data_IF_305740704319
#
_entry.id   IF_305740704319
#
_cell.length_a   1.000
_cell.length_b   1.000
_cell.length_c   1.000
_cell.angle_alpha   90.00
_cell.angle_beta   90.00
_cell.angle_gamma   90.00
#
_symmetry.space_group_name_H-M   'P 1'
#
loop_
_entity.id
_entity.type
_entity.pdbx_description
1 polymer ?
#
# COMPACT_ATOMS: atom_id res chain seq x y z
N UNK A 1 74.87 -49.09 33.67
CA UNK A 1 75.85 -48.00 33.41
C UNK A 1 75.58 -46.51 32.97
N UNK A 2 75.83 -46.02 33.76
CA UNK A 2 75.84 -44.47 33.59
C UNK A 2 74.64 -43.77 32.68
N UNK A 3 74.47 -42.90 33.57
CA UNK A 3 73.53 -41.18 33.15
C UNK A 3 74.27 -40.40 31.80
N UNK A 4 73.68 -39.95 31.00
CA UNK A 4 73.56 -38.72 31.05
C UNK A 4 72.38 -37.61 30.74
N UNK A 5 71.87 -36.41 31.48
CA UNK A 5 71.11 -35.72 31.59
C UNK A 5 71.26 -34.48 29.92
N UNK A 6 70.08 -33.90 29.60
CA UNK A 6 69.90 -32.55 29.16
C UNK A 6 70.31 -32.41 28.37
N UNK A 7 69.46 -31.38 27.51
CA UNK A 7 68.64 -30.52 28.03
C UNK A 7 67.01 -30.36 26.70
N UNK A 8 66.17 -29.71 27.75
CA UNK A 8 64.55 -29.32 26.49
C UNK A 8 65.39 -28.57 26.33
N UNK A 9 64.77 -28.17 24.95
CA UNK A 9 65.15 -26.90 24.29
C UNK A 9 63.40 -26.43 23.30
N UNK A 10 62.75 -25.62 24.44
CA UNK A 10 60.93 -24.96 23.71
C UNK A 10 61.34 -23.97 22.74
N UNK A 11 61.21 -24.31 21.97
CA UNK A 11 61.28 -23.09 20.60
C UNK A 11 60.01 -21.91 21.16
N UNK A 12 60.10 -21.16 21.39
CA UNK A 12 59.06 -20.40 21.68
C UNK A 12 58.61 -19.61 20.49
N UNK A 13 57.43 -19.78 20.04
CA UNK A 13 57.08 -19.43 18.21
C UNK A 13 56.15 -17.91 19.17
N UNK A 14 57.30 -16.91 18.82
CA UNK A 14 56.76 -15.49 18.56
C UNK A 14 55.58 -15.23 17.52
N UNK A 15 54.55 -15.43 17.63
CA UNK A 15 53.67 -14.56 16.82
C UNK A 15 53.37 -13.18 17.30
N UNK A 16 53.75 -12.85 16.12
CA UNK A 16 53.71 -11.60 15.99
C UNK A 16 52.40 -11.29 14.99
N UNK A 17 51.53 -10.43 15.96
CA UNK A 17 50.06 -10.16 16.04
C UNK A 17 50.61 -8.64 14.83
N UNK A 18 50.75 -9.07 13.43
CA UNK A 18 50.02 -7.41 13.19
C UNK A 18 48.93 -6.96 13.35
N UNK A 19 48.68 -6.15 13.81
CA UNK A 19 47.06 -5.43 14.10
C UNK A 19 47.46 -4.56 12.83
N UNK A 20 46.40 -5.03 12.40
CA UNK A 20 46.06 -4.24 10.91
C UNK A 20 45.06 -3.43 11.08
N UNK A 21 45.39 -2.12 11.55
CA UNK A 21 45.23 -1.15 12.04
C UNK A 21 44.55 -0.08 10.77
N UNK A 22 42.92 -0.54 10.97
CA UNK A 22 42.36 -0.17 9.81
C UNK A 22 42.30 1.83 9.87
N UNK A 23 42.94 2.29 8.33
CA UNK A 23 43.18 3.59 8.54
C UNK A 23 41.59 4.26 8.47
N UNK A 24 41.34 4.32 9.77
CA UNK A 24 40.23 5.73 9.25
C UNK A 24 40.35 6.86 8.95
N UNK A 25 39.92 6.79 7.59
CA UNK A 25 40.11 7.96 6.87
C UNK A 25 39.54 9.05 8.04
N UNK A 26 40.04 10.31 7.83
CA UNK A 26 39.59 11.18 8.50
C UNK A 26 38.25 11.56 7.80
N UNK A 27 37.16 12.27 8.97
CA UNK A 27 36.43 12.95 8.44
C UNK A 27 36.31 13.86 7.27
N UNK A 28 36.42 13.30 5.83
CA UNK A 28 36.24 14.70 4.99
C UNK A 28 34.89 15.65 5.27
N UNK A 29 35.36 16.93 5.95
CA UNK A 29 34.83 17.84 5.62
C UNK A 29 34.26 18.02 4.26
N UNK A 30 32.85 17.62 3.99
CA UNK A 30 32.05 17.70 2.37
C UNK A 30 31.81 18.59 2.22
N UNK A 31 33.31 19.76 1.55
CA UNK A 31 33.40 20.75 0.64
C UNK A 31 32.19 21.14 -0.06
N UNK A 32 31.59 20.09 -0.63
CA UNK A 32 31.07 19.70 -1.96
C UNK A 32 29.87 18.86 -2.07
N UNK A 33 28.19 19.18 -1.81
CA UNK A 33 27.33 18.27 -1.74
C UNK A 33 27.71 16.59 -2.52
N UNK A 34 27.59 15.76 -1.94
CA UNK A 34 27.70 14.63 -2.15
C UNK A 34 26.16 13.72 -2.80
N UNK A 35 26.70 13.66 -3.75
CA UNK A 35 25.46 12.65 -4.71
C UNK A 35 24.94 11.10 -3.89
N UNK A 36 23.73 11.38 -3.12
CA UNK A 36 23.12 9.96 -2.70
C UNK A 36 21.96 9.33 -3.41
N UNK A 37 21.88 8.36 -3.86
CA UNK A 37 20.71 7.75 -4.24
C UNK A 37 19.98 7.17 -3.46
N UNK A 38 18.24 7.77 -3.46
CA UNK A 38 17.32 7.13 -2.74
C UNK A 38 16.33 6.42 -3.59
N UNK A 39 16.03 5.13 -3.38
CA UNK A 39 15.13 5.15 -3.63
C UNK A 39 13.80 4.79 -2.77
N UNK A 40 12.63 5.06 -3.44
CA UNK A 40 11.49 4.88 -2.07
C UNK A 40 10.41 3.69 -3.00
N UNK A 41 10.16 2.76 -2.22
CA UNK A 41 8.53 1.99 -3.01
C UNK A 41 7.41 2.69 -1.99
N UNK A 42 6.27 2.62 -2.66
CA UNK A 42 5.10 2.70 -1.91
C UNK A 42 4.54 1.37 -2.19
N UNK A 43 3.96 0.78 -1.59
CA UNK A 43 3.14 -0.69 -1.31
C UNK A 43 2.01 -0.45 -0.35
N UNK A 44 0.93 -1.13 -1.17
CA UNK A 44 -0.51 -1.54 -0.31
C UNK A 44 0.00 -2.50 1.00
N UNK A 45 -0.14 -2.45 2.10
CA UNK A 45 -0.23 -2.77 3.37
C UNK A 45 -0.58 -4.52 3.22
N UNK A 46 0.41 -5.54 3.54
CA UNK A 46 0.04 -6.74 3.06
C UNK A 46 0.07 -7.16 1.90
N UNK A 47 0.03 -6.60 0.58
CA UNK A 47 0.12 -6.64 -0.38
C UNK A 47 1.19 -6.40 -1.62
N UNK A 48 0.85 -6.14 -2.39
CA UNK A 48 1.87 -5.46 -3.32
C UNK A 48 2.34 -3.74 -3.65
N UNK A 49 3.20 -4.00 -4.77
CA UNK A 49 3.58 -2.62 -4.96
C UNK A 49 2.54 -1.73 -5.77
N UNK A 50 2.05 -0.01 -5.55
CA UNK A 50 1.75 0.30 -6.21
C UNK A 50 1.81 0.75 -7.48
N UNK A 51 1.40 -0.44 -8.67
CA UNK A 51 1.98 0.02 -9.77
C UNK A 51 1.40 0.92 -11.04
N UNK A 52 1.20 0.59 -12.04
CA UNK A 52 0.75 1.60 -13.00
C UNK A 52 -0.75 1.30 -12.75
N UNK A 53 -1.44 0.18 -13.05
CA UNK A 53 -2.78 -0.41 -12.87
C UNK A 53 -3.51 0.17 -11.71
N UNK A 54 -2.72 0.74 -10.65
CA UNK A 54 -3.38 1.78 -9.82
C UNK A 54 -3.21 3.25 -10.33
N UNK A 55 -2.28 3.60 -11.18
CA UNK A 55 -1.63 5.07 -11.16
C UNK A 55 -0.39 5.31 -10.48
N UNK A 56 0.20 4.54 -9.92
CA UNK A 56 1.12 4.12 -8.89
C UNK A 56 1.02 5.30 -7.59
N UNK A 57 2.28 5.99 -7.14
CA UNK A 57 1.86 6.82 -6.26
C UNK A 57 2.42 8.44 -6.28
N UNK A 58 2.22 9.26 -5.71
CA UNK A 58 3.37 10.32 -6.02
C UNK A 58 4.30 10.10 -4.61
N UNK A 59 5.24 10.47 -4.91
CA UNK A 59 6.42 10.59 -3.29
C UNK A 59 7.32 11.91 -3.27
N UNK A 60 7.56 12.84 -2.13
CA UNK A 60 7.94 13.81 -1.90
C UNK A 60 9.05 13.22 -0.75
N UNK A 61 10.38 14.22 -0.96
CA UNK A 61 11.35 13.76 -0.04
C UNK A 61 11.31 15.32 0.82
N UNK A 62 11.51 15.79 2.20
CA UNK A 62 11.46 17.19 2.24
C UNK A 62 12.89 17.17 3.40
N UNK A 63 13.49 18.12 3.50
CA UNK A 63 14.34 18.15 4.60
C UNK A 63 13.33 18.93 5.58
N UNK A 64 14.17 18.24 6.76
CA UNK A 64 12.78 18.66 8.54
C UNK A 64 13.38 19.17 8.64
N UNK A 65 14.70 20.24 8.98
CA UNK A 65 15.27 21.06 9.47
C UNK A 65 14.87 22.54 8.69
N UNK A 66 14.78 22.33 7.66
CA UNK A 66 13.99 23.58 6.28
C UNK A 66 13.13 23.64 5.91
N UNK A 67 12.43 22.59 5.96
CA UNK A 67 11.05 22.48 5.26
C UNK A 67 11.24 22.46 3.63
N UNK A 68 12.69 22.35 3.10
CA UNK A 68 12.45 22.37 1.69
C UNK A 68 12.70 21.19 1.01
N UNK A 69 11.74 20.99 -0.19
CA UNK A 69 11.84 19.93 -1.08
C UNK A 69 12.50 19.48 -1.73
N UNK A 70 13.55 18.49 -1.21
CA UNK A 70 14.64 17.62 -1.69
C UNK A 70 14.20 17.03 -3.43
N UNK A 71 13.27 16.42 -3.44
CA UNK A 71 13.00 15.55 -4.59
C UNK A 71 11.51 15.19 -4.49
N UNK A 72 10.64 15.39 -5.69
CA UNK A 72 9.53 14.96 -5.74
C UNK A 72 9.33 14.25 -7.25
N UNK A 73 8.28 13.22 -7.30
CA UNK A 73 8.10 12.36 -8.02
C UNK A 73 6.66 11.63 -8.13
N UNK A 74 6.46 11.01 -9.41
CA UNK A 74 5.51 9.54 -9.06
C UNK A 74 6.76 8.36 -9.01
N UNK A 75 6.76 7.02 -8.63
CA UNK A 75 6.36 6.17 -8.63
C UNK A 75 5.65 5.51 -10.06
N UNK A 76 6.09 4.44 -10.96
CA UNK A 76 5.47 3.93 -11.50
C UNK A 76 6.21 2.67 -12.09
N UNK A 77 5.56 1.39 -12.50
CA UNK A 77 6.11 0.76 -13.13
C UNK A 77 4.96 -0.69 -12.68
N UNK A 78 5.54 -1.69 -12.84
CA UNK A 78 5.27 -3.34 -12.64
C UNK A 78 4.95 -3.25 -11.08
N UNK A 79 3.73 -4.15 -10.61
CA UNK A 79 3.57 -4.27 -9.06
C UNK A 79 4.54 -5.10 -8.48
N UNK A 80 5.69 -5.96 -8.93
CA UNK A 80 6.22 -6.66 -8.52
C UNK A 80 5.90 -8.02 -8.97
N UNK A 81 6.32 -9.07 -8.41
CA UNK A 81 6.19 -10.72 -8.43
C UNK A 81 5.43 -11.23 -7.05
N UNK A 82 3.85 -11.61 -7.18
CA UNK A 82 3.18 -12.04 -6.49
C UNK A 82 3.53 -13.31 -5.71
N UNK A 83 4.17 -14.31 -6.55
CA UNK A 83 4.94 -15.02 -5.72
C UNK A 83 6.10 -15.34 -4.79
N UNK A 84 6.80 -14.32 -5.06
CA UNK A 84 8.07 -13.19 -4.96
C UNK A 84 7.31 -12.77 -3.27
N UNK A 85 6.65 -11.65 -3.60
CA UNK A 85 6.78 -10.79 -2.19
C UNK A 85 5.77 -11.43 -1.23
N UNK A 86 4.63 -12.54 -1.77
CA UNK A 86 3.51 -12.98 -0.67
C UNK A 86 3.84 -14.03 -0.46
N UNK A 87 4.53 -14.91 -1.46
CA UNK A 87 4.48 -16.46 -0.50
C UNK A 87 5.59 -17.42 -0.57
N UNK A 88 7.20 -16.21 -1.16
CA UNK A 88 8.25 -16.73 -0.64
C UNK A 88 8.98 -16.51 0.44
N UNK A 89 9.16 -17.27 1.61
CA UNK A 89 9.99 -17.22 2.81
C UNK A 89 11.52 -16.92 2.29
N UNK A 90 11.78 -15.69 3.29
CA UNK A 90 13.01 -15.07 3.28
C UNK A 90 13.69 -14.95 4.85
N UNK A 91 14.47 -14.09 5.00
CA UNK A 91 14.97 -13.46 5.83
C UNK A 91 15.23 -12.22 5.96
N UNK A 92 15.67 -11.53 6.72
CA UNK A 92 15.04 -9.90 7.30
C UNK A 92 15.67 -9.02 6.68
N UNK A 93 17.11 -9.76 6.04
CA UNK A 93 18.06 -8.95 5.22
C UNK A 93 17.63 -8.95 3.41
N UNK A 94 16.82 -10.11 3.08
CA UNK A 94 16.55 -10.67 1.98
C UNK A 94 15.83 -9.87 1.18
N UNK A 95 16.20 -8.83 0.06
CA UNK A 95 15.09 -7.96 -0.31
C UNK A 95 14.16 -8.44 -1.36
N UNK A 96 12.73 -8.29 -0.74
CA UNK A 96 11.32 -8.88 -0.99
C UNK A 96 10.86 -7.96 -2.01
N UNK A 97 11.36 -6.49 -2.80
CA UNK A 97 10.52 -5.94 -3.67
C UNK A 97 11.55 -5.65 -5.35
N UNK A 98 12.83 -5.86 -4.72
CA UNK A 98 13.99 -5.95 -5.96
C UNK A 98 14.78 -6.81 -6.39
N UNK A 99 14.27 -7.80 -6.17
CA UNK A 99 14.80 -9.01 -6.62
C UNK A 99 14.11 -9.63 -7.96
N UNK A 100 12.69 -8.87 -8.42
CA UNK A 100 12.52 -8.75 -9.79
C UNK A 100 11.78 -7.38 -9.84
N UNK A 101 12.10 -6.67 -11.02
CA UNK A 101 11.52 -5.51 -11.45
C UNK A 101 9.93 -5.07 -10.64
N UNK A 102 10.18 -3.85 -9.95
CA UNK A 102 8.56 -3.70 -9.65
C UNK A 102 9.00 -1.88 -9.65
N UNK A 103 7.70 -1.56 -9.38
CA UNK A 103 7.24 0.06 -9.25
C UNK A 103 8.41 0.68 -8.27
N UNK A 104 8.65 1.97 -8.65
CA UNK A 104 10.06 2.21 -7.78
C UNK A 104 9.92 3.97 -8.00
N UNK A 105 9.52 4.79 -6.74
CA UNK A 105 10.56 6.29 -7.37
C UNK A 105 12.06 6.62 -7.23
N UNK A 106 12.79 6.95 -7.70
CA UNK A 106 14.09 7.13 -8.06
C UNK A 106 14.70 8.32 -7.53
N UNK A 107 15.79 9.29 -6.89
CA UNK A 107 16.13 10.49 -7.18
C UNK A 107 17.67 10.00 -6.40
N UNK A 108 18.23 11.38 -7.14
CA UNK A 108 19.58 10.98 -6.37
C UNK A 108 19.77 12.92 -5.68
N UNK A 109 20.34 12.48 -4.39
CA UNK A 109 20.17 13.65 -3.69
C UNK A 109 22.18 14.16 -3.35
N UNK A 110 22.06 15.35 -3.41
CA UNK A 110 23.20 15.93 -3.59
C UNK A 110 23.14 16.34 -1.89
N UNK A 111 23.79 15.82 -0.96
CA UNK A 111 23.75 15.98 0.71
C UNK A 111 25.40 16.83 0.85
N UNK A 112 25.50 17.66 1.79
CA UNK A 112 26.74 18.02 2.29
C UNK A 112 26.71 17.64 3.69
N UNK A 113 25.76 17.26 4.26
CA UNK A 113 25.47 17.12 5.65
C UNK A 113 24.93 15.86 5.66
N UNK A 114 24.30 14.95 7.16
CA UNK A 114 23.71 14.00 7.35
C UNK A 114 22.17 14.69 7.77
N UNK A 115 21.48 14.44 6.89
CA UNK A 115 20.00 15.28 6.27
C UNK A 115 18.88 14.48 6.92
N UNK A 116 17.92 15.26 8.06
CA UNK A 116 17.03 14.35 8.33
C UNK A 116 15.70 14.86 7.52
N UNK A 117 15.22 13.70 7.11
CA UNK A 117 14.04 13.99 5.57
C UNK A 117 12.44 13.10 6.43
N UNK A 118 11.71 13.87 5.88
CA UNK A 118 10.18 13.34 5.96
C UNK A 118 10.34 12.90 4.32
N UNK A 119 9.69 11.96 4.06
CA UNK A 119 9.33 11.24 2.88
C UNK A 119 8.21 10.96 3.22
N UNK A 120 7.12 11.41 2.24
CA UNK A 120 5.99 11.10 2.29
C UNK A 120 5.32 10.61 1.13
N UNK A 121 4.33 9.81 0.80
CA UNK A 121 3.68 8.84 -0.43
C UNK A 121 2.19 9.33 -0.02
N UNK A 122 1.71 9.75 -1.03
CA UNK A 122 0.43 9.33 -1.92
C UNK A 122 -0.66 8.58 -2.73
N UNK A 123 -1.13 7.70 -2.75
CA UNK A 123 -1.19 6.81 -3.52
C UNK A 123 -2.76 5.62 -2.97
N UNK A 124 -3.41 4.80 -4.10
CA UNK A 124 -3.12 5.28 -5.40
C UNK A 124 -3.52 6.40 -6.29
N UNK A 125 -2.71 6.76 -7.00
CA UNK A 125 -3.52 7.77 -7.85
C UNK A 125 -4.90 7.73 -8.73
N UNK A 126 -4.84 6.30 -9.38
CA UNK A 126 -6.18 6.29 -9.92
C UNK A 126 -7.51 6.10 -9.73
N UNK A 127 -7.45 6.44 -8.20
CA UNK A 127 -8.83 5.98 -7.36
C UNK A 127 -8.87 6.86 -6.42
N UNK A 128 -9.25 8.50 -6.91
CA UNK A 128 -9.43 9.22 -5.56
C UNK A 128 -10.28 8.51 -4.15
N UNK A 129 -10.87 8.33 -4.14
CA UNK A 129 -12.06 7.75 -3.48
C UNK A 129 -11.16 7.11 -2.32
N UNK A 130 -9.83 6.01 -2.41
CA UNK A 130 -9.05 5.25 -1.99
C UNK A 130 -7.62 5.82 -1.44
N UNK A 131 -7.41 7.23 -1.82
CA UNK A 131 -6.20 7.79 -1.66
C UNK A 131 -6.01 7.47 -0.25
N UNK A 132 -4.73 7.50 -0.30
CA UNK A 132 -4.08 7.35 1.41
C UNK A 132 -3.02 8.08 0.92
N UNK A 133 -2.33 8.27 2.60
CA UNK A 133 -1.00 8.80 3.22
C UNK A 133 -0.45 8.34 3.99
N UNK A 134 0.97 8.29 3.75
CA UNK A 134 1.81 7.85 4.89
C UNK A 134 3.09 8.61 4.59
N UNK A 135 4.11 9.11 6.03
CA UNK A 135 5.10 9.52 5.85
C UNK A 135 6.08 8.67 7.00
N UNK A 136 7.50 8.88 6.51
CA UNK A 136 8.65 8.31 7.75
C UNK A 136 9.68 9.64 7.41
N UNK A 137 9.79 9.94 8.48
CA UNK A 137 11.55 10.17 8.76
C UNK A 137 12.32 9.19 8.77
N UNK A 138 13.58 9.84 8.01
CA UNK A 138 15.16 8.80 7.54
C UNK A 138 15.66 9.84 7.62
N UNK A 139 16.97 9.63 8.41
CA UNK A 139 18.21 10.23 8.24
C UNK A 139 19.19 9.40 7.10
N UNK A 140 19.10 10.52 6.05
CA UNK A 140 19.94 10.20 5.18
C UNK A 140 21.44 10.76 5.18
N UNK A 141 22.94 10.04 4.83
CA UNK A 141 23.92 10.27 4.85
C UNK A 141 24.81 10.20 4.10
N UNK A 142 25.47 11.64 3.32
CA UNK A 142 26.04 11.79 1.98
C UNK A 142 26.72 10.26 1.61
N UNK A 143 26.61 10.51 0.36
CA UNK A 143 27.18 9.12 -0.47
C UNK A 143 26.93 7.55 0.52
N UNK A 144 25.72 7.40 1.15
CA UNK A 144 25.24 6.28 1.60
C UNK A 144 24.32 5.73 0.55
N UNK A 145 24.11 5.30 -0.53
CA UNK A 145 22.94 4.76 -1.34
C UNK A 145 21.91 4.13 -0.88
N UNK A 146 20.82 3.98 -1.41
CA UNK A 146 19.77 3.09 -0.80
C UNK A 146 18.82 2.62 -1.97
N UNK A 147 19.93 1.56 -2.63
CA UNK A 147 19.21 1.21 -4.01
C UNK A 147 18.50 0.05 -4.24
N UNK A 148 18.80 -0.77 -2.66
CA UNK A 148 17.79 -2.09 -2.87
C UNK A 148 16.26 -2.10 -3.17
N UNK A 149 15.80 -2.58 -1.65
CA UNK A 149 14.36 -2.39 -1.67
C UNK A 149 14.03 -0.82 -1.07
N UNK A 150 15.58 -0.05 -0.77
CA UNK A 150 14.79 0.91 -0.42
C UNK A 150 14.24 1.70 0.67
N UNK A 151 13.47 2.60 0.51
CA UNK A 151 12.59 3.22 1.72
C UNK A 151 11.22 2.87 1.21
N UNK A 152 10.65 2.12 1.99
CA UNK A 152 9.33 1.30 1.72
C UNK A 152 8.26 1.99 2.90
N UNK A 153 7.29 2.74 2.29
CA UNK A 153 6.00 3.50 2.45
C UNK A 153 5.17 2.70 2.65
N UNK A 154 4.24 1.74 3.54
CA UNK A 154 2.68 1.06 3.48
C UNK A 154 2.05 2.10 3.56
N UNK A 155 0.63 1.84 2.68
CA UNK A 155 -0.19 2.14 2.90
C UNK A 155 -2.03 0.85 2.83
N UNK A 156 -2.09 2.07 4.05
CA UNK A 156 -3.40 0.82 4.24
C UNK A 156 -4.80 1.22 3.76
N UNK A 157 -5.04 0.07 3.32
CA UNK A 157 -6.62 0.56 2.77
C UNK A 157 -7.51 -0.23 1.55
N UNK A 158 -8.40 -0.63 1.17
CA UNK A 158 -8.97 -1.37 0.26
C UNK A 158 -9.61 -0.21 -0.91
N UNK A 159 -9.38 -0.61 -2.52
CA UNK A 159 -10.53 0.16 -3.29
C UNK A 159 -11.75 -0.70 -3.44
N UNK A 160 -12.66 0.29 -2.90
CA UNK A 160 -14.16 -0.03 -3.20
C UNK A 160 -14.66 0.91 -4.17
N UNK A 161 -15.61 0.24 -4.92
CA UNK A 161 -16.23 0.72 -6.13
C UNK A 161 -17.36 0.10 -6.03
N UNK A 162 -18.48 0.93 -6.73
CA UNK A 162 -20.04 0.05 -6.93
C UNK A 162 -20.17 0.57 -8.12
N UNK A 163 -20.72 -0.68 -8.71
CA UNK A 163 -20.56 -1.47 -10.14
C UNK A 163 -22.20 -1.01 -10.63
N UNK A 164 -23.00 -1.22 -9.71
CA UNK A 164 -23.96 -1.49 -9.84
C UNK A 164 -25.07 -1.06 -8.73
N UNK A 165 -26.21 0.02 -8.53
CA UNK A 165 -26.39 0.91 -9.89
C UNK A 165 -25.43 1.71 -10.22
N UNK A 166 -25.50 1.97 -11.45
CA UNK A 166 -24.23 2.98 -11.73
C UNK A 166 -24.22 4.46 -10.98
N UNK A 167 -23.65 4.64 -10.35
CA UNK A 167 -23.46 6.18 -9.76
C UNK A 167 -23.68 6.87 -10.47
N UNK A 168 -24.33 7.73 -10.20
CA UNK A 168 -25.40 9.24 -11.21
C UNK A 168 -26.85 8.67 -11.61
N UNK A 169 -27.06 7.19 -11.76
CA UNK A 169 -28.26 6.59 -12.31
C UNK A 169 -29.43 7.14 -10.96
N UNK A 170 -30.73 7.27 -11.67
CA UNK A 170 -32.03 7.58 -11.01
C UNK A 170 -32.42 5.93 -10.46
N UNK A 171 -33.29 5.96 -9.24
CA UNK A 171 -33.53 4.86 -9.02
C UNK A 171 -35.25 4.38 -9.04
N UNK A 172 -36.08 3.65 -9.18
CA UNK A 172 -37.34 3.46 -9.08
C UNK A 172 -37.59 3.02 -7.98
N UNK A 173 -38.62 3.54 -7.50
CA UNK A 173 -39.22 3.26 -6.24
C UNK A 173 -39.90 1.73 -6.13
N UNK A 174 -39.52 1.27 -5.42
CA UNK A 174 -40.37 -0.46 -5.25
C UNK A 174 -39.68 -1.51 -5.86
N UNK A 175 -38.76 -0.68 -6.63
CA UNK A 175 -38.25 -2.09 -7.60
C UNK A 175 -36.93 -2.20 -6.65
N UNK A 176 -36.63 -4.26 -6.65
CA UNK A 176 -36.11 -5.03 -6.32
C UNK A 176 -34.26 -4.80 -6.84
N UNK A 177 -33.47 -3.85 -6.39
CA UNK A 177 -32.37 -3.59 -7.06
C UNK A 177 -31.24 -4.34 -6.58
N UNK A 178 -30.19 -4.85 -7.40
CA UNK A 178 -28.91 -5.12 -6.62
C UNK A 178 -27.53 -4.69 -6.78
N UNK A 179 -27.59 -4.35 -5.68
CA UNK A 179 -26.58 -3.47 -4.95
C UNK A 179 -24.81 -4.42 -5.64
N UNK A 180 -24.07 -4.45 -6.53
CA UNK A 180 -22.99 -4.86 -6.81
C UNK A 180 -21.65 -3.61 -6.29
N UNK A 181 -20.96 -4.49 -6.14
CA UNK A 181 -19.68 -3.29 -5.92
C UNK A 181 -18.03 -4.28 -5.92
N UNK A 182 -17.14 -3.91 -6.82
CA UNK A 182 -16.04 -4.29 -6.55
C UNK A 182 -15.23 -4.00 -5.02
N UNK A 183 -14.53 -4.61 -4.51
CA UNK A 183 -13.29 -4.69 -3.71
C UNK A 183 -11.85 -5.33 -3.91
N UNK A 184 -10.17 -4.40 -4.25
CA UNK A 184 -9.42 -4.65 -4.29
C UNK A 184 -8.79 -4.06 -3.45
N UNK A 185 -7.37 -4.69 -2.74
CA UNK A 185 -6.10 -3.70 -2.40
C UNK A 185 -5.64 -2.72 -2.99
N UNK A 186 -5.08 -1.73 -2.30
CA UNK A 186 -4.92 -0.64 -2.77
C UNK A 186 -3.70 -0.52 -4.30
N UNK A 187 -3.12 -1.99 -4.32
CA UNK A 187 -2.26 -2.10 -5.48
C UNK A 187 -2.92 -2.62 -5.85
N UNK A 188 -4.76 -2.94 -6.30
CA UNK A 188 -5.11 -3.48 -7.38
C UNK A 188 -5.67 -4.94 -7.64
N UNK A 189 -4.72 -5.69 -6.45
CA UNK A 189 -4.54 -6.93 -6.39
C UNK A 189 -5.92 -7.98 -5.74
N UNK A 190 -7.00 -8.53 -6.24
CA UNK A 190 -7.95 -9.22 -6.23
C UNK A 190 -8.14 -9.43 -4.66
N UNK A 191 -9.46 -9.30 -4.33
CA UNK A 191 -9.82 -9.89 -2.87
C UNK A 191 -11.18 -10.69 -3.22
N UNK A 192 -10.89 -12.14 -3.20
CA UNK A 192 -11.86 -13.02 -3.51
C UNK A 192 -11.79 -14.41 -2.31
N UNK A 193 -12.73 -15.19 -2.13
CA UNK A 193 -12.68 -16.20 -1.19
C UNK A 193 -11.43 -17.34 -1.62
N UNK A 194 -10.57 -17.88 -0.61
CA UNK A 194 -9.39 -18.33 -0.73
C UNK A 194 -8.38 -17.97 -1.73
N UNK A 195 -8.37 -16.70 -2.35
CA UNK A 195 -7.33 -16.04 -2.91
C UNK A 195 -6.20 -15.65 -1.66
N UNK A 196 -4.83 -15.18 -2.10
CA UNK A 196 -3.66 -14.39 -0.68
C UNK A 196 -4.46 -13.56 -0.39
N UNK A 197 -5.26 -12.85 -0.89
CA UNK A 197 -6.26 -11.27 -0.35
C UNK A 197 -7.55 -11.96 0.06
N UNK A 198 -7.90 -13.67 1.46
CA UNK A 198 -9.09 -13.91 1.59
C UNK A 198 -9.63 -13.12 1.69
N UNK A 199 -11.49 -12.87 1.02
CA UNK A 199 -12.29 -11.84 1.09
C UNK A 199 -13.30 -12.67 2.64
N UNK A 200 -12.84 -14.23 2.98
CA UNK A 200 -13.92 -14.70 4.09
C UNK A 200 -13.32 -13.83 5.41
N UNK A 201 -12.12 -13.82 5.36
CA UNK A 201 -11.32 -13.07 6.45
C UNK A 201 -11.52 -11.13 6.82
N UNK A 202 -12.12 -10.89 5.60
CA UNK A 202 -12.63 -9.41 5.66
C UNK A 202 -14.41 -9.10 6.03
N UNK A 203 -14.85 -8.00 6.55
CA UNK A 203 -16.24 -7.94 6.67
C UNK A 203 -16.55 -6.66 5.61
N UNK A 204 -17.34 -7.30 4.67
CA UNK A 204 -18.21 -6.63 3.50
C UNK A 204 -18.97 -6.59 3.33
N UNK A 205 -20.00 -5.41 3.76
CA UNK A 205 -21.20 -5.59 4.02
C UNK A 205 -21.13 -3.67 2.50
N UNK A 206 -22.86 -3.50 2.75
CA UNK A 206 -24.07 -2.15 1.84
C UNK A 206 -24.56 -1.88 3.10
N UNK A 207 -24.83 -0.40 2.57
CA UNK A 207 -25.87 0.23 3.85
C UNK A 207 -26.66 1.05 2.47
N UNK A 208 -27.99 0.65 3.07
CA UNK A 208 -29.07 1.98 2.50
C UNK A 208 -29.27 3.11 3.40
N UNK A 209 -28.97 4.47 3.00
CA UNK A 209 -29.17 5.48 3.68
C UNK A 209 -29.84 6.67 2.96
N UNK A 210 -30.79 6.98 4.18
CA UNK A 210 -31.55 8.41 3.91
C UNK A 210 -30.92 9.31 4.83
N UNK A 211 -30.53 10.48 3.73
CA UNK A 211 -29.66 11.17 4.65
C UNK A 211 -28.58 10.65 5.28
N UNK A 212 -27.74 10.88 6.60
CA UNK A 212 -27.25 10.45 7.40
C UNK A 212 -27.54 9.04 7.95
N UNK A 213 -29.03 8.47 8.19
CA UNK A 213 -29.23 7.48 8.85
C UNK A 213 -29.15 5.97 7.59
N UNK A 214 -28.61 5.46 8.11
CA UNK A 214 -28.48 3.78 7.91
C UNK A 214 -30.34 3.36 7.99
N UNK A 215 -30.71 3.06 6.98
CA UNK A 215 -32.09 2.74 7.00
C UNK A 215 -31.78 1.06 6.83
N UNK A 216 -31.05 0.66 6.35
CA UNK A 216 -30.83 -1.01 6.06
C UNK A 216 -29.56 -1.17 5.76
N UNK A 217 -28.88 -2.67 6.49
CA UNK A 217 -27.53 -3.19 6.14
C UNK A 217 -27.46 -4.33 5.70
N UNK A 218 -26.98 -4.51 4.31
CA UNK A 218 -26.92 -5.21 3.22
C UNK A 218 -25.50 -6.24 3.33
N UNK A 219 -25.59 -7.58 3.81
CA UNK A 219 -24.91 -8.86 3.72
C UNK A 219 -24.06 -8.74 2.01
N UNK A 220 -23.22 -8.34 1.86
CA UNK A 220 -22.07 -8.64 0.11
C UNK A 220 -21.96 -9.69 0.07
N UNK A 221 -22.56 -10.84 -0.56
CA UNK A 221 -22.01 -12.06 -0.85
C UNK A 221 -21.17 -11.62 -2.30
N UNK A 222 -19.74 -12.58 -2.29
CA UNK A 222 -18.95 -12.55 -3.90
C UNK A 222 -20.04 -13.04 -5.12
N UNK A 223 -19.60 -12.51 -5.90
CA UNK A 223 -20.62 -12.79 -6.87
C UNK A 223 -19.64 -13.72 -8.15
N UNK A 224 -18.81 -14.27 -7.61
CA UNK A 224 -18.49 -15.53 -8.28
C UNK A 224 -16.92 -15.30 -9.13
N UNK A 225 -17.25 -13.82 -9.19
CA UNK A 225 -15.98 -12.86 -10.41
C UNK A 225 -15.14 -11.70 -9.95
N UNK A 226 -14.06 -11.32 -10.13
CA UNK A 226 -13.69 -9.91 -10.00
C UNK A 226 -13.15 -9.47 -9.04
N UNK A 227 -13.80 -10.27 -7.94
CA UNK A 227 -13.44 -9.43 -6.75
C UNK A 227 -14.82 -8.82 -6.56
N UNK A 228 -15.98 -9.24 -7.24
CA UNK A 228 -17.00 -8.15 -6.91
C UNK A 228 -18.25 -9.28 -5.77
N UNK A 229 -18.71 -8.63 -5.05
CA UNK A 229 -19.80 -8.64 -4.02
C UNK A 229 -21.28 -7.89 -4.40
N UNK A 230 -22.15 -8.61 -4.20
CA UNK A 230 -23.46 -8.14 -4.20
C UNK A 230 -24.56 -8.37 -3.00
N UNK A 231 -25.60 -7.77 -3.51
CA UNK A 231 -26.85 -7.70 -1.98
C UNK A 231 -28.30 -7.53 -2.79
N UNK A 232 -29.12 -7.79 -2.80
CA UNK A 232 -30.23 -6.89 -2.81
C UNK A 232 -30.83 -6.04 -2.24
N UNK A 233 -31.49 -5.21 -2.29
CA UNK A 233 -32.29 -4.23 -1.63
C UNK A 233 -33.55 -3.44 -2.51
N UNK A 234 -34.37 -3.25 -1.53
CA UNK A 234 -35.56 -2.67 -1.70
C UNK A 234 -35.60 -0.95 -2.00
N UNK A 235 -35.86 -0.35 -3.31
CA UNK A 235 -35.62 1.40 -3.24
C UNK A 235 -37.09 2.01 -2.48
N UNK A 236 -36.66 2.67 -1.65
CA UNK A 236 -37.27 3.31 -0.47
C UNK A 236 -38.71 3.96 -1.69
N UNK A 237 -40.02 4.36 -1.07
CA UNK A 237 -40.30 5.23 -1.81
C UNK A 237 -40.34 6.96 -1.91
N UNK A 238 -40.57 7.62 -2.74
CA UNK A 238 -40.24 8.89 -2.60
C UNK A 238 -40.80 9.60 -1.18
N UNK A 239 -41.52 9.36 -0.81
CA UNK A 239 -42.37 9.70 0.63
C UNK A 239 -41.72 9.48 1.58
N UNK A 240 -40.40 8.50 1.63
CA UNK A 240 -39.63 8.40 2.97
C UNK A 240 -38.42 8.61 2.34
N UNK A 241 -38.07 9.06 0.99
CA UNK A 241 -36.36 9.74 0.66
C UNK A 241 -37.00 10.94 -0.34
N UNK A 242 -37.37 11.76 -0.10
CA UNK A 242 -37.64 12.57 -0.69
C UNK A 242 -36.61 13.57 -1.24
N UNK A 243 -35.44 12.89 -0.84
CA UNK A 243 -34.06 13.64 -1.51
C UNK A 243 -33.34 12.56 -1.80
N UNK A 244 -33.97 11.34 -2.40
CA UNK A 244 -32.99 10.37 -2.77
C UNK A 244 -32.72 9.78 -1.82
N UNK A 245 -31.55 8.53 -2.27
CA UNK A 245 -30.87 7.78 -1.19
C UNK A 245 -29.45 7.99 -1.51
N UNK A 246 -28.31 7.59 -0.51
CA UNK A 246 -27.10 7.00 -0.45
C UNK A 246 -26.98 5.51 -0.54
N UNK A 247 -26.35 4.32 -1.40
CA UNK A 247 -25.93 3.66 -1.62
C UNK A 247 -23.97 3.81 -0.53
N UNK A 248 -23.69 3.27 -0.08
CA UNK A 248 -22.38 3.05 0.62
C UNK A 248 -22.10 1.44 0.63
N UNK A 249 -20.57 1.04 0.46
CA UNK A 249 -19.99 0.00 0.29
C UNK A 249 -18.84 -0.11 1.41
N UNK A 250 -18.99 -0.81 2.28
CA UNK A 250 -17.71 -0.79 3.32
C UNK A 250 -17.04 -2.70 3.02
N UNK A 251 -15.47 -2.16 3.32
CA UNK A 251 -14.71 -2.96 2.95
C UNK A 251 -13.33 -3.22 4.38
N UNK A 252 -13.71 -3.86 5.29
CA UNK A 252 -13.16 -3.65 6.73
C UNK A 252 -12.30 -5.52 7.04
N UNK A 253 -11.00 -4.91 6.72
CA UNK A 253 -9.97 -6.29 7.59
C UNK A 253 -9.58 -5.37 8.73
N UNK A 254 -9.63 -5.65 9.84
CA UNK A 254 -9.21 -5.58 11.25
C UNK A 254 -7.77 -6.29 11.77
N UNK A 255 -7.32 -7.05 11.18
CA UNK A 255 -6.12 -7.34 11.58
C UNK A 255 -5.22 -6.56 10.74
N UNK A 256 -5.64 -6.63 9.29
CA UNK A 256 -4.34 -5.72 8.38
C UNK A 256 -4.44 -4.03 8.27
N UNK A 257 -5.67 -3.78 9.38
CA UNK A 257 -6.12 -2.13 9.24
C UNK A 257 -6.54 -1.78 8.12
N UNK A 258 -6.79 -2.74 7.02
CA UNK A 258 -7.92 -2.47 5.04
C UNK A 258 -9.25 -1.84 5.56
N UNK A 259 -9.00 -1.00 5.39
CA UNK A 259 -10.34 -0.12 5.28
C UNK A 259 -10.31 0.24 4.25
N UNK A 260 -11.59 0.24 3.15
CA UNK A 260 -12.11 0.96 1.79
C UNK A 260 -13.78 1.30 2.38
N UNK A 261 -14.12 2.00 1.07
CA UNK A 261 -15.42 2.73 1.26
C UNK A 261 -15.67 3.26 -0.08
N UNK A 262 -16.91 3.13 -0.79
CA UNK A 262 -17.20 4.02 -1.79
C UNK A 262 -18.78 4.05 -0.95
N UNK A 263 -18.93 5.35 -1.37
CA UNK A 263 -20.78 5.76 -1.53
C UNK A 263 -21.12 6.93 -2.75
N UNK A 264 -22.34 6.61 -2.58
CA UNK A 264 -22.67 6.82 -4.39
C UNK A 264 -24.41 7.59 -3.62
N UNK A 265 -24.77 8.72 -4.42
CA UNK A 265 -26.48 9.18 -4.12
C UNK A 265 -27.30 9.02 -5.27
N UNK A 266 -28.31 8.63 -5.12
CA UNK A 266 -28.90 8.42 -6.38
C UNK A 266 -30.88 8.87 -5.72
N UNK A 267 -31.05 9.90 -6.88
CA UNK A 267 -32.37 10.09 -6.96
C UNK A 267 -33.26 8.89 -7.12
N UNK A 268 -34.25 8.51 -6.57
CA UNK A 268 -35.67 7.86 -6.36
C UNK A 268 -37.06 8.90 -6.98
N UNK A 269 -37.27 8.05 -8.48
CA UNK A 269 -38.27 8.53 -8.71
C UNK A 269 -39.54 7.74 -8.78
N UNK A 270 -40.12 8.07 -8.66
CA UNK A 270 -42.04 7.72 -8.68
C UNK A 270 -42.08 6.26 -9.08
N UNK A 271 -42.92 5.35 -8.62
CA UNK A 271 -43.09 4.10 -9.65
C UNK A 271 -43.33 3.86 -11.38
N UNK A 272 -43.08 3.60 -11.79
CA UNK A 272 -43.51 3.31 -12.94
C UNK A 272 -44.87 2.42 -13.03
N UNK A 273 -46.30 3.10 -13.83
CA UNK A 273 -47.08 2.14 -13.86
C UNK A 273 -46.89 1.02 -15.03
N UNK A 274 -46.49 -0.24 -14.03
CA UNK A 274 -46.10 -1.27 -15.32
C UNK A 274 -47.34 -1.62 -16.13
N UNK A 275 -47.32 -1.16 -17.50
CA UNK A 275 -48.38 -1.54 -18.77
C UNK A 275 -49.05 -3.18 -17.86
N UNK A 276 -50.27 -3.07 -17.85
CA UNK A 276 -51.10 -4.85 -17.48
C UNK A 276 -50.47 -5.65 -18.46
N UNK A 277 -50.30 -6.81 -17.93
CA UNK A 277 -49.75 -7.59 -19.39
C UNK A 277 -51.41 -8.03 -19.52
N UNK A 278 -51.59 -7.52 -20.46
CA UNK A 278 -52.84 -8.18 -21.69
C UNK A 278 -52.60 -9.62 -22.00
#
# INVERSE_FOLDING_TARGET
MRKLETPFLASALFMMSVAYAAEESPPRLLTEPVATDVMVRVVAHGAMVLGDEVGGARVTITDVATGRLLASGLQLGEPGDQNQIMRTPRLMEEPRYSTRPSGSFHATLHLDRPTLVEIAAQGPLSYPSAVQRASKTVLLIPGRDLTQDGIVLDLNGYIVQIENPPPGESLMAKDDVKLKASVRMLSGAPVRPHGDWDSRKATIYGEVLIGDRVIERLQMLYAGEKSSFEAPFFVPSPTEAPHGIALRVVAADGAGANFGMAQANYPVLPEQLRPAKK
#
